data_IF_841332459661
#
_entry.id   IF_841332459661
#
_cell.length_a   1.000
_cell.length_b   1.000
_cell.length_c   1.000
_cell.angle_alpha   90.00
_cell.angle_beta   90.00
_cell.angle_gamma   90.00
#
_symmetry.space_group_name_H-M   'P 1'
#
loop_
_entity.id
_entity.type
_entity.pdbx_description
1 polymer ?
#
# COMPACT_ATOMS: atom_id res chain seq x y z
N UNK A 1 12.52 35.60 64.44
CA UNK A 1 13.79 36.42 63.40
C UNK A 1 13.88 35.37 62.23
N UNK A 2 12.93 35.67 60.86
CA UNK A 2 13.46 34.64 59.74
C UNK A 2 13.28 33.31 59.45
N UNK A 3 13.14 32.74 58.46
CA UNK A 3 11.79 33.21 57.22
C UNK A 3 11.64 32.03 56.42
N UNK A 4 10.00 32.23 56.14
CA UNK A 4 9.29 31.23 55.28
C UNK A 4 9.70 31.46 54.01
N UNK A 5 10.63 30.46 53.67
CA UNK A 5 10.85 30.87 51.79
C UNK A 5 9.87 29.77 51.14
N UNK A 6 9.20 30.29 50.57
CA UNK A 6 8.09 29.77 49.18
C UNK A 6 8.62 28.36 47.90
N UNK A 7 7.98 27.70 48.17
CA UNK A 7 8.36 26.59 47.37
C UNK A 7 7.25 27.60 45.83
N UNK A 8 8.13 28.03 45.24
CA UNK A 8 7.48 28.08 43.70
C UNK A 8 7.70 26.67 42.89
N UNK A 9 6.10 26.29 42.76
CA UNK A 9 6.07 25.13 41.69
C UNK A 9 6.03 25.58 40.12
N UNK A 10 7.10 25.18 39.73
CA UNK A 10 6.89 25.84 38.19
C UNK A 10 6.06 24.73 37.07
N UNK A 11 5.36 25.24 37.43
CA UNK A 11 4.07 24.40 36.34
C UNK A 11 4.39 24.61 34.80
N UNK A 12 5.52 23.06 34.68
CA UNK A 12 5.87 22.89 33.22
C UNK A 12 4.59 22.87 32.12
N UNK A 13 3.98 23.68 31.46
CA UNK A 13 2.98 23.50 30.53
C UNK A 13 3.33 22.60 29.33
N UNK A 14 2.90 21.40 29.59
CA UNK A 14 3.47 20.52 28.75
C UNK A 14 2.18 20.85 27.50
N UNK A 15 2.49 21.71 26.18
CA UNK A 15 1.98 21.86 25.11
C UNK A 15 1.74 20.35 24.71
N UNK A 16 0.93 20.18 23.78
CA UNK A 16 0.82 18.96 22.90
C UNK A 16 0.98 18.88 21.60
N UNK A 17 1.97 18.76 21.04
CA UNK A 17 2.69 18.82 19.51
C UNK A 17 1.65 18.27 19.04
N UNK A 18 1.09 18.97 18.27
CA UNK A 18 0.31 18.42 17.19
C UNK A 18 0.96 18.02 15.96
N UNK A 19 1.37 16.71 16.14
CA UNK A 19 2.26 16.66 14.92
C UNK A 19 1.51 16.46 13.57
N UNK A 20 1.18 17.91 12.64
CA UNK A 20 0.74 17.81 11.42
C UNK A 20 1.35 16.93 10.66
N UNK A 21 0.97 15.57 10.50
CA UNK A 21 0.72 14.83 9.67
C UNK A 21 1.18 15.48 8.08
N UNK A 22 2.27 15.26 7.29
CA UNK A 22 2.46 15.75 6.06
C UNK A 22 1.24 14.91 5.08
N UNK A 23 0.96 16.23 4.25
CA UNK A 23 -0.30 15.44 3.46
C UNK A 23 0.49 15.19 1.99
N UNK A 24 0.24 13.77 1.85
CA UNK A 24 0.64 12.63 0.86
C UNK A 24 -0.24 13.34 -0.23
N UNK A 25 -0.03 12.94 -1.56
CA UNK A 25 -0.44 12.80 -2.55
C UNK A 25 -0.39 11.78 -3.09
N UNK A 26 -1.58 11.02 -3.64
CA UNK A 26 -1.35 9.42 -3.86
C UNK A 26 -0.51 9.35 -5.68
N UNK A 27 0.49 8.42 -5.33
CA UNK A 27 0.78 8.31 -6.67
C UNK A 27 -0.33 7.42 -7.75
N UNK A 28 -0.46 7.59 -8.51
CA UNK A 28 -1.59 6.33 -9.39
C UNK A 28 -0.19 5.49 -10.54
N UNK A 29 -0.46 4.39 -9.90
CA UNK A 29 0.06 2.67 -10.47
C UNK A 29 -1.46 2.55 -11.63
N UNK A 30 -0.82 2.93 -12.75
CA UNK A 30 -1.78 2.08 -13.95
C UNK A 30 -1.40 1.40 -14.92
N UNK A 31 -2.05 0.52 -14.93
CA UNK A 31 -2.11 -1.21 -15.32
C UNK A 31 -3.34 -1.65 -16.11
N UNK A 32 -2.54 -2.34 -17.05
CA UNK A 32 -3.21 -2.61 -18.30
C UNK A 32 -3.11 -4.58 -18.42
N UNK A 33 -4.60 -4.86 -18.30
CA UNK A 33 -4.67 -6.40 -18.24
C UNK A 33 -5.84 -6.86 -19.22
N UNK A 34 -5.56 -7.51 -20.13
CA UNK A 34 -6.54 -7.80 -21.14
C UNK A 34 -7.03 -6.73 -21.20
N UNK A 35 -6.76 -5.51 -21.95
CA UNK A 35 -7.32 -4.03 -22.21
C UNK A 35 -8.35 -3.23 -21.20
N UNK A 36 -8.11 -4.11 -20.06
CA UNK A 36 -8.81 -3.27 -19.05
C UNK A 36 -7.49 -2.37 -18.01
N UNK A 37 -8.17 -1.21 -17.98
CA UNK A 37 -6.99 -0.30 -17.13
C UNK A 37 -7.80 -0.37 -15.77
N UNK A 38 -6.71 -0.91 -15.06
CA UNK A 38 -6.88 -1.11 -13.88
C UNK A 38 -5.74 0.64 -12.84
N UNK A 39 -6.06 0.89 -12.05
CA UNK A 39 -5.86 2.01 -11.07
C UNK A 39 -5.78 2.08 -9.45
N UNK A 40 -4.54 2.07 -9.64
CA UNK A 40 -4.07 1.82 -7.73
C UNK A 40 -3.73 2.97 -7.52
N UNK A 41 -3.93 3.50 -6.00
CA UNK A 41 -3.64 4.66 -5.36
C UNK A 41 -2.36 4.19 -4.47
N UNK A 42 -0.88 4.21 -4.40
CA UNK A 42 -0.22 4.47 -4.16
C UNK A 42 0.20 5.76 -3.19
N UNK A 43 0.59 5.47 -1.58
CA UNK A 43 0.94 6.09 -1.18
C UNK A 43 2.62 6.70 -1.29
N UNK A 44 3.23 7.62 -1.17
CA UNK A 44 4.96 8.10 -1.76
C UNK A 44 5.63 7.30 -0.62
N UNK A 45 4.91 7.43 0.72
CA UNK A 45 5.86 6.53 1.79
C UNK A 45 5.55 4.94 1.43
N UNK A 46 4.47 4.96 0.93
CA UNK A 46 4.45 3.32 1.10
C UNK A 46 5.23 2.40 0.31
N UNK A 47 5.72 3.55 -0.64
CA UNK A 47 6.58 2.83 -2.15
C UNK A 47 7.96 3.22 -1.49
N UNK A 48 8.36 4.65 -1.13
CA UNK A 48 9.74 4.56 -0.23
C UNK A 48 10.04 3.59 0.97
N UNK A 49 9.24 2.71 1.57
CA UNK A 49 9.75 1.38 2.44
C UNK A 49 9.56 0.23 1.83
N UNK A 50 8.56 0.20 0.51
CA UNK A 50 8.50 -1.18 -0.25
C UNK A 50 10.24 -1.41 -1.19
N UNK A 51 10.85 -2.74 -0.95
CA UNK A 51 12.37 -2.52 -1.40
C UNK A 51 12.28 -2.13 -2.33
N UNK A 52 13.51 -2.32 -3.27
CA UNK A 52 13.77 -2.00 -4.49
C UNK A 52 14.27 -3.71 -4.98
N UNK A 53 14.45 -3.62 -6.18
CA UNK A 53 14.45 -4.98 -6.16
C UNK A 53 15.27 -5.08 -7.63
N UNK A 54 16.86 -6.13 -8.00
CA UNK A 54 17.70 -5.95 -9.46
C UNK A 54 17.02 -7.28 -9.38
N UNK A 55 16.33 -7.97 -10.34
CA UNK A 55 15.82 -9.78 -10.95
C UNK A 55 17.18 -10.45 -11.64
N UNK A 56 18.33 -9.35 -11.75
CA UNK A 56 19.74 -10.52 -12.06
C UNK A 56 20.22 -10.84 -10.95
N UNK A 57 20.23 -9.56 -10.21
CA UNK A 57 21.13 -10.09 -8.74
C UNK A 57 20.82 -10.33 -8.01
N UNK A 58 19.78 -9.88 -7.59
CA UNK A 58 19.00 -10.19 -5.77
C UNK A 58 17.66 -11.10 -6.15
N UNK A 59 17.81 -11.63 -5.23
CA UNK A 59 16.40 -13.03 -4.76
C UNK A 59 15.17 -12.07 -4.74
N UNK A 60 14.17 -12.40 -5.25
CA UNK A 60 12.67 -11.69 -5.05
C UNK A 60 12.42 -11.27 -3.60
N UNK A 61 12.55 -10.20 -2.41
CA UNK A 61 12.47 -9.76 -1.62
C UNK A 61 10.97 -10.61 -0.88
N UNK A 62 10.04 -10.90 -1.54
CA UNK A 62 8.51 -11.32 -1.23
C UNK A 62 8.24 -12.20 -2.53
N UNK A 63 7.73 -13.55 -2.51
CA UNK A 63 7.24 -14.25 -3.36
C UNK A 63 5.73 -14.59 -3.46
N UNK A 64 5.33 -15.07 -4.30
CA UNK A 64 3.84 -15.36 -4.95
C UNK A 64 3.00 -15.71 -3.64
N UNK A 65 3.33 -16.84 -2.42
CA UNK A 65 2.79 -17.00 -1.28
C UNK A 65 2.26 -16.40 -0.23
N UNK A 66 3.21 -15.71 -0.30
CA UNK A 66 3.29 -14.37 0.68
C UNK A 66 2.06 -13.08 0.21
N UNK A 67 2.30 -13.22 -1.13
CA UNK A 67 1.31 -12.10 -2.03
C UNK A 67 -0.07 -12.56 -2.02
N UNK A 68 -0.01 -13.53 -1.93
CA UNK A 68 -1.15 -14.36 -2.37
C UNK A 68 -1.85 -14.38 -0.52
N UNK A 69 -1.34 -14.27 0.12
CA UNK A 69 -1.42 -14.52 2.05
C UNK A 69 -1.92 -12.67 1.83
N UNK A 70 -1.14 -12.03 1.77
CA UNK A 70 -2.00 -10.93 1.78
C UNK A 70 -3.34 -10.10 1.13
N UNK A 71 -3.55 -10.64 0.30
CA UNK A 71 -4.57 -10.98 -0.31
C UNK A 71 -5.70 -11.50 0.34
N UNK A 72 -5.83 -12.99 0.82
CA UNK A 72 -6.52 -13.76 1.40
C UNK A 72 -6.84 -13.06 3.04
N UNK A 73 -5.84 -12.25 3.83
CA UNK A 73 -5.87 -11.62 4.74
C UNK A 73 -6.63 -10.49 4.54
N UNK A 74 -6.62 -9.46 3.46
CA UNK A 74 -7.49 -8.57 3.24
C UNK A 74 -8.92 -8.89 2.86
N UNK A 75 -9.03 -10.25 1.86
CA UNK A 75 -10.81 -10.45 1.74
C UNK A 75 -11.47 -11.23 3.03
N UNK A 76 -10.59 -11.87 3.63
CA UNK A 76 -11.02 -12.94 4.28
C UNK A 76 -11.23 -14.47 3.76
N UNK A 77 -10.62 -15.57 4.78
CA UNK A 77 -10.50 -16.96 4.27
C UNK A 77 -11.55 -17.07 3.99
N UNK A 78 -13.13 -17.52 4.16
CA UNK A 78 -13.68 -17.90 3.51
C UNK A 78 -14.52 -16.90 2.89
N UNK A 79 -14.35 -15.97 1.99
CA UNK A 79 -14.32 -14.72 1.06
C UNK A 79 -15.75 -15.16 -0.52
N UNK A 80 -15.08 -16.29 -0.95
CA UNK A 80 -15.44 -17.02 -1.38
C UNK A 80 -14.84 -16.26 -2.92
N UNK A 81 -14.04 -15.72 -2.83
CA UNK A 81 -12.66 -14.84 -4.07
C UNK A 81 -12.00 -16.20 -4.27
N UNK A 82 -11.79 -15.75 -5.75
CA UNK A 82 -11.01 -16.90 -6.57
C UNK A 82 -9.70 -16.31 -7.49
N UNK A 83 -8.90 -16.76 -7.30
CA UNK A 83 -7.85 -16.39 -7.89
C UNK A 83 -7.82 -16.38 -9.48
N UNK A 84 -7.78 -15.33 -10.10
CA UNK A 84 -7.77 -15.50 -11.97
C UNK A 84 -6.36 -15.88 -12.29
N UNK A 85 -5.52 -13.97 -11.72
CA UNK A 85 -3.97 -14.26 -12.30
C UNK A 85 -3.39 -13.75 -11.39
N UNK A 86 -2.05 -13.56 -11.32
CA UNK A 86 -1.23 -12.88 -10.83
C UNK A 86 0.13 -12.21 -11.90
N UNK A 87 0.39 -11.29 -11.62
CA UNK A 87 1.77 -11.02 -12.80
C UNK A 87 2.46 -10.03 -11.78
N UNK A 88 3.77 -10.38 -11.79
CA UNK A 88 5.12 -9.35 -11.16
C UNK A 88 5.32 -8.42 -12.16
N UNK A 89 5.17 -7.14 -12.29
CA UNK A 89 5.49 -5.72 -13.15
C UNK A 89 6.06 -4.69 -12.04
N UNK A 90 7.27 -4.18 -13.02
CA UNK A 90 7.94 -2.81 -12.70
C UNK A 90 7.29 -1.76 -12.52
N UNK A 91 7.11 -1.27 -11.68
CA UNK A 91 6.23 0.21 -11.43
C UNK A 91 6.86 1.60 -12.32
N UNK A 92 6.18 1.85 -13.24
CA UNK A 92 6.77 2.92 -13.86
C UNK A 92 7.32 3.98 -13.64
N UNK A 93 8.30 4.67 -14.10
CA UNK A 93 8.44 5.65 -13.58
C UNK A 93 9.27 5.65 -12.11
N UNK A 94 9.33 4.31 -11.58
CA UNK A 94 10.09 4.11 -10.16
C UNK A 94 11.45 2.59 -10.24
N UNK A 95 12.21 3.43 -11.05
CA UNK A 95 13.01 2.11 -10.95
C UNK A 95 13.45 1.53 -9.66
N UNK A 96 13.81 -0.05 -9.93
CA UNK A 96 13.89 -0.87 -8.78
C UNK A 96 12.81 -1.13 -7.92
N UNK A 97 11.16 -0.46 -8.23
CA UNK A 97 10.43 -0.50 -7.37
C UNK A 97 9.42 -1.48 -8.42
N UNK A 98 8.69 -2.76 -7.56
CA UNK A 98 8.28 -3.25 -8.28
C UNK A 98 6.68 -3.91 -7.50
N UNK A 99 6.40 -4.75 -8.43
CA UNK A 99 4.26 -4.96 -7.27
C UNK A 99 4.11 -5.91 -7.80
N UNK A 100 3.11 -7.16 -7.57
CA UNK A 100 2.74 -8.12 -8.06
C UNK A 100 0.77 -7.14 -7.86
N UNK A 101 0.70 -7.69 -9.61
CA UNK A 101 -0.97 -7.17 -9.85
C UNK A 101 -1.75 -8.50 -9.67
N UNK A 102 -2.80 -8.69 -8.54
CA UNK A 102 -3.08 -9.74 -8.35
C UNK A 102 -4.82 -9.63 -9.46
N UNK A 103 -5.40 -10.68 -9.88
CA UNK A 103 -6.77 -10.76 -10.21
C UNK A 103 -7.72 -11.34 -9.95
N UNK A 104 -8.63 -11.10 -8.78
CA UNK A 104 -9.19 -12.35 -8.38
C UNK A 104 -10.97 -11.64 -8.85
N UNK A 105 -11.71 -13.41 -8.45
CA UNK A 105 -13.60 -12.70 -9.12
C UNK A 105 -13.68 -12.96 -7.38
N UNK A 106 -14.73 -12.28 -7.09
CA UNK A 106 -15.60 -11.95 -6.45
C UNK A 106 -16.47 -13.49 -6.35
N UNK A 107 -17.26 -13.57 -5.10
CA UNK A 107 -18.46 -14.27 -4.95
C UNK A 107 -19.82 -14.10 -5.94
N UNK A 108 -19.53 -12.84 -6.73
CA UNK A 108 -21.19 -12.55 -7.08
C UNK A 108 -20.48 -12.38 -8.86
N UNK A 109 -18.89 -12.83 -9.06
CA UNK A 109 -18.64 -13.29 -10.06
C UNK A 109 -18.30 -12.16 -11.24
N UNK A 110 -17.69 -11.09 -10.19
CA UNK A 110 -16.82 -9.76 -10.44
C UNK A 110 -15.41 -9.67 -10.59
N UNK A 111 -14.67 -9.10 -11.44
CA UNK A 111 -13.27 -8.83 -11.25
C UNK A 111 -13.33 -8.20 -10.34
N UNK A 112 -11.97 -8.44 -9.48
CA UNK A 112 -10.66 -7.71 -8.36
C UNK A 112 -10.05 -7.27 -8.52
N UNK A 113 -9.36 -6.15 -8.61
CA UNK A 113 -7.63 -5.73 -8.65
C UNK A 113 -7.02 -5.99 -7.50
N UNK A 114 -5.61 -6.37 -6.78
CA UNK A 114 -4.96 -5.97 -6.25
C UNK A 114 -3.60 -5.43 -6.59
N UNK A 115 -2.95 -4.53 -6.04
CA UNK A 115 -1.05 -4.16 -5.99
C UNK A 115 -0.88 -4.51 -4.86
N UNK A 116 0.24 -5.83 -4.74
CA UNK A 116 0.74 -5.91 -3.55
C UNK A 116 2.36 -5.02 -4.22
N UNK A 117 2.27 -4.79 -2.86
CA UNK A 117 4.53 -4.45 -3.04
C UNK A 117 5.02 -5.19 -2.15
N UNK A 118 6.55 -5.38 -2.85
CA UNK A 118 7.75 -6.08 -2.35
C UNK A 118 7.71 -6.62 -0.91
N UNK A 119 7.11 -5.63 -0.12
CA UNK A 119 7.12 -5.88 1.39
C UNK A 119 6.29 -6.23 1.78
N UNK A 120 4.66 -6.90 1.05
CA UNK A 120 3.44 -7.53 1.92
C UNK A 120 2.34 -5.65 1.65
N UNK A 121 3.06 -4.45 1.81
CA UNK A 121 2.12 -3.73 1.16
C UNK A 121 0.81 -4.06 0.74
N UNK A 122 -0.26 -4.63 0.46
CA UNK A 122 -1.66 -4.47 -0.26
C UNK A 122 -2.38 -2.90 -0.41
N UNK A 123 -2.49 -3.14 -2.32
CA UNK A 123 -3.23 -2.06 -2.25
C UNK A 123 -4.58 -1.96 -3.15
N UNK A 124 -5.72 -1.90 -2.64
CA UNK A 124 -6.82 -2.32 -3.48
C UNK A 124 -6.78 -1.59 -4.60
N UNK A 125 -7.22 -2.00 -6.11
CA UNK A 125 -7.18 -1.23 -7.21
C UNK A 125 -8.45 -1.05 -7.77
N UNK A 126 -8.78 0.00 -8.58
CA UNK A 126 -9.97 0.13 -9.38
C UNK A 126 -10.13 -0.27 -11.16
N UNK A 127 -11.04 -0.43 -11.48
CA UNK A 127 -11.28 -0.45 -13.12
C UNK A 127 -11.60 1.15 -13.20
N UNK A 128 -11.06 1.70 -13.92
CA UNK A 128 -11.20 3.04 -14.57
C UNK A 128 -12.87 3.07 -15.90
N UNK A 129 -13.79 3.15 -15.35
CA UNK A 129 -14.93 3.09 -16.60
C UNK A 129 -14.77 3.78 -17.50
N UNK A 130 -14.49 2.94 -18.63
CA UNK A 130 -14.59 3.17 -20.07
C UNK A 130 -15.30 4.94 -19.95
N UNK A 131 -14.40 6.58 -19.98
CA UNK A 131 -15.41 7.52 -20.44
C UNK A 131 -15.33 7.44 -21.78
N UNK A 132 -16.60 8.10 -21.29
CA UNK A 132 -17.74 7.91 -22.45
C UNK A 132 -17.05 9.42 -23.51
N UNK A 133 -16.36 9.64 -24.23
CA UNK A 133 -15.93 11.00 -24.96
C UNK A 133 -17.32 11.64 -25.54
#
# INVERSE_FOLDING_TARGET
>A
MFARRFLFALALSAAPALHAQPVEFPLELIEYLDDVKVVAFVRPSALEKAPTWDPVAEPLPLGIPQALQAVRAFVGPDSGYRLQSIELKPIPSHPGHWHYLVRTTDPHGKPRYFAVLLDGTLIPATVEPESYK
#
